data_IF_599877594184
#
_entry.id   IF_599877594184
#
_cell.length_a   1.000
_cell.length_b   1.000
_cell.length_c   1.000
_cell.angle_alpha   90.00
_cell.angle_beta   90.00
_cell.angle_gamma   90.00
#
_symmetry.space_group_name_H-M   'P 1'
#
loop_
_entity.id
_entity.type
_entity.pdbx_description
1 polymer ?
#
# COMPACT_ATOMS: atom_id res chain seq x y z
N UNK A 1 -2.32 -13.96 7.79
CA UNK A 1 -1.16 -14.36 7.33
C UNK A 1 0.08 -13.24 6.29
N UNK A 2 0.33 -12.56 6.65
CA UNK A 2 1.33 -11.53 5.87
C UNK A 2 2.78 -11.43 6.32
N UNK A 3 2.70 -11.91 7.76
CA UNK A 3 4.41 -12.03 8.26
C UNK A 3 5.01 -12.68 7.40
N UNK A 4 5.16 -14.03 7.16
CA UNK A 4 5.77 -15.18 7.07
C UNK A 4 6.38 -14.99 5.47
N UNK A 5 5.45 -14.31 4.65
CA UNK A 5 5.72 -14.02 3.36
C UNK A 5 6.40 -12.52 3.13
N UNK A 6 6.76 -11.97 4.30
CA UNK A 6 7.47 -10.40 4.45
C UNK A 6 9.03 -10.69 4.43
N UNK A 7 8.99 -11.96 5.45
CA UNK A 7 9.65 -12.27 6.21
C UNK A 7 11.07 -12.75 4.79
N UNK A 8 10.85 -13.90 4.28
CA UNK A 8 11.69 -14.52 3.11
C UNK A 8 11.31 -14.07 2.09
N UNK A 9 10.68 -12.42 1.89
CA UNK A 9 11.18 -11.51 1.21
C UNK A 9 12.37 -10.92 1.25
N UNK A 10 12.08 -10.61 2.61
CA UNK A 10 13.20 -9.94 3.55
C UNK A 10 14.51 -10.49 3.31
N UNK A 11 14.81 -11.83 3.33
CA UNK A 11 15.38 -12.96 3.20
C UNK A 11 16.30 -13.12 1.81
N UNK A 12 15.50 -13.37 0.82
CA UNK A 12 15.76 -13.07 -0.33
C UNK A 12 16.72 -11.81 -1.09
N UNK A 13 16.24 -10.41 -0.08
CA UNK A 13 16.81 -9.62 -0.47
C UNK A 13 17.92 -9.78 -0.01
N UNK A 14 18.36 -9.54 1.35
CA UNK A 14 19.70 -9.49 1.86
C UNK A 14 20.70 -10.90 1.21
N UNK A 15 20.22 -12.45 0.89
CA UNK A 15 20.72 -12.85 -0.66
C UNK A 15 21.44 -12.30 -1.60
N UNK A 16 20.48 -11.48 -1.81
CA UNK A 16 20.88 -10.88 -3.50
C UNK A 16 21.92 -10.24 -3.18
N UNK A 17 21.86 -9.50 -2.39
CA UNK A 17 22.71 -7.82 -1.47
C UNK A 17 23.79 -8.77 -1.68
N UNK A 18 24.47 -9.83 -0.57
CA UNK A 18 25.34 -10.47 -0.40
C UNK A 18 26.17 -11.06 -1.73
N UNK A 19 25.50 -11.59 -2.63
CA UNK A 19 25.96 -12.41 -3.17
C UNK A 19 26.23 -11.07 -4.43
N UNK A 20 25.71 -9.67 -4.50
CA UNK A 20 26.20 -8.72 -5.28
C UNK A 20 27.83 -8.14 -4.91
N UNK A 21 27.71 -7.95 -3.80
CA UNK A 21 28.87 -7.49 -2.47
C UNK A 21 30.16 -8.39 -3.21
N UNK A 22 29.92 -9.73 -2.92
CA UNK A 22 30.70 -10.82 -3.07
C UNK A 22 31.06 -10.57 -4.30
N UNK A 23 30.46 -10.89 -5.28
CA UNK A 23 30.80 -10.87 -7.15
C UNK A 23 31.92 -9.47 -7.27
N UNK A 24 31.24 -8.02 -6.68
CA UNK A 24 32.07 -6.76 -6.31
C UNK A 24 33.09 -6.87 -6.02
N UNK A 25 32.93 -7.77 -5.09
CA UNK A 25 34.91 -7.83 -4.21
C UNK A 25 35.65 -8.92 -5.14
N UNK A 26 35.02 -9.74 -5.73
CA UNK A 26 35.85 -10.89 -6.71
C UNK A 26 36.64 -9.99 -7.90
N UNK A 27 35.37 -9.07 -7.99
CA UNK A 27 35.39 -8.59 -9.65
C UNK A 27 36.27 -7.77 -9.50
N UNK A 28 36.57 -6.57 -8.25
CA UNK A 28 37.23 -5.69 -7.98
C UNK A 28 38.62 -6.11 -7.12
N UNK A 29 39.05 -7.50 -7.14
CA UNK A 29 40.39 -7.96 -6.71
C UNK A 29 41.03 -8.48 -7.40
N UNK A 30 40.38 -9.06 -8.70
CA UNK A 30 40.71 -10.24 -9.67
C UNK A 30 41.11 -9.28 -10.71
N UNK A 31 40.13 -7.98 -11.42
CA UNK A 31 40.21 -7.28 -12.57
C UNK A 31 40.87 -5.57 -12.46
N UNK A 32 41.27 -5.46 -11.03
CA UNK A 32 41.63 -3.93 -10.96
C UNK A 32 42.44 -3.52 -11.86
N UNK A 33 43.74 -4.85 -12.41
CA UNK A 33 44.55 -4.31 -13.42
C UNK A 33 44.38 -4.15 -14.91
N UNK A 34 43.15 -4.83 -14.82
CA UNK A 34 42.50 -4.98 -16.41
C UNK A 34 40.99 -4.03 -16.54
N UNK A 35 41.06 -3.05 -15.38
CA UNK A 35 39.45 -2.21 -16.18
C UNK A 35 39.78 -1.39 -17.10
N UNK A 36 39.31 -1.85 -18.31
CA UNK A 36 39.18 -0.91 -19.25
C UNK A 36 37.44 -0.55 -19.10
N UNK A 37 36.49 0.43 -19.87
CA UNK A 37 35.85 1.07 -19.65
C UNK A 37 34.70 0.01 -19.99
N UNK A 38 34.87 -1.38 -20.47
CA UNK A 38 33.48 -2.36 -20.35
C UNK A 38 33.61 -2.73 -18.87
N UNK A 39 34.24 -2.94 -18.31
CA UNK A 39 33.85 -3.31 -16.87
C UNK A 39 32.94 -2.80 -16.14
N UNK A 40 33.07 -1.25 -16.12
CA UNK A 40 32.25 -0.47 -15.39
C UNK A 40 30.96 -0.15 -15.92
N UNK A 41 30.60 -0.47 -17.32
CA UNK A 41 29.45 -0.73 -17.90
C UNK A 41 28.81 -1.80 -17.69
N UNK A 42 29.58 -3.26 -17.24
CA UNK A 42 28.85 -4.30 -16.37
C UNK A 42 28.81 -4.51 -15.44
N UNK A 43 29.25 -3.81 -14.71
CA UNK A 43 29.21 -3.14 -13.00
C UNK A 43 28.09 -2.99 -12.91
N UNK A 44 27.66 -1.70 -13.79
CA UNK A 44 26.35 -0.43 -13.76
C UNK A 44 25.23 -1.75 -14.22
N UNK A 45 25.44 -2.48 -14.59
CA UNK A 45 24.47 -3.20 -15.64
C UNK A 45 23.65 -3.94 -14.58
N UNK A 46 24.67 -5.06 -13.94
CA UNK A 46 24.50 -5.73 -12.60
C UNK A 46 23.89 -5.13 -11.23
N UNK A 47 24.39 -3.53 -11.57
CA UNK A 47 23.25 -2.94 -10.34
C UNK A 47 22.07 -3.16 -10.55
N UNK A 48 21.53 -2.42 -11.83
CA UNK A 48 20.43 -2.06 -12.45
C UNK A 48 19.67 -2.89 -12.06
N UNK A 49 20.24 -4.56 -12.68
CA UNK A 49 19.63 -5.59 -12.68
C UNK A 49 19.15 -6.10 -10.75
N UNK A 50 20.12 -6.07 -9.97
CA UNK A 50 19.79 -5.97 -8.59
C UNK A 50 18.66 -5.52 -8.21
N UNK A 51 19.21 -3.82 -8.42
CA UNK A 51 17.68 -2.62 -8.18
C UNK A 51 16.03 -3.60 -8.55
N UNK A 52 16.11 -3.93 -10.10
CA UNK A 52 15.17 -3.92 -10.61
C UNK A 52 14.45 -5.14 -10.04
N UNK A 53 15.05 -6.48 -9.50
CA UNK A 53 14.74 -7.60 -8.88
C UNK A 53 14.31 -7.21 -7.79
N UNK A 54 14.83 -6.38 -7.20
CA UNK A 54 14.31 -5.84 -5.71
C UNK A 54 12.94 -5.20 -5.88
N UNK A 55 12.83 -4.56 -6.59
CA UNK A 55 11.37 -3.93 -6.94
C UNK A 55 10.27 -4.88 -7.12
N UNK A 56 11.40 -5.93 -8.10
CA UNK A 56 9.85 -6.95 -8.58
C UNK A 56 9.34 -8.16 -7.00
N UNK A 57 10.38 -7.99 -6.63
CA UNK A 57 10.34 -9.26 -5.12
C UNK A 57 9.30 -8.16 -3.84
N UNK A 58 9.36 -6.72 -4.15
CA UNK A 58 8.60 -5.43 -3.66
C UNK A 58 7.39 -5.44 -3.88
N UNK A 59 7.03 -5.98 -5.25
CA UNK A 59 6.17 -5.80 -6.11
C UNK A 59 5.68 -3.90 -6.26
N UNK A 60 6.38 -3.35 -6.54
CA UNK A 60 6.48 -2.02 -6.97
C UNK A 60 5.45 -1.88 -8.06
N UNK A 61 5.93 -2.28 -9.01
CA UNK A 61 4.60 -2.05 -10.38
C UNK A 61 3.57 -3.18 -10.50
N UNK A 62 2.97 -3.65 -9.17
CA UNK A 62 1.75 -4.28 -9.02
C UNK A 62 0.72 -3.96 -8.44
N UNK A 63 1.05 -2.71 -7.45
CA UNK A 63 0.07 -1.89 -6.95
C UNK A 63 -1.26 -1.26 -7.18
N UNK A 64 -1.08 -1.19 -8.23
CA UNK A 64 -2.00 -0.49 -9.48
C UNK A 64 -3.33 -0.89 -10.09
N UNK A 65 -2.92 -2.69 -10.57
CA UNK A 65 -3.69 -3.08 -11.42
C UNK A 65 -4.71 -3.94 -10.46
N UNK A 66 -4.52 -4.68 -9.74
CA UNK A 66 -5.36 -5.68 -8.70
C UNK A 66 -6.29 -4.96 -8.23
N UNK A 67 -6.62 -3.66 -8.33
CA UNK A 67 -8.16 -3.28 -7.95
C UNK A 67 -9.01 -3.52 -9.11
N UNK A 68 -8.79 -3.40 -10.63
CA UNK A 68 -10.19 -3.99 -11.56
C UNK A 68 -10.69 -5.60 -11.93
N UNK A 69 -10.11 -6.58 -11.19
CA UNK A 69 -10.13 -7.80 -11.11
C UNK A 69 -11.21 -8.41 -9.48
N UNK A 70 -10.84 -7.77 -8.39
CA UNK A 70 -11.62 -7.39 -7.42
C UNK A 70 -12.88 -7.17 -7.46
N UNK A 71 -12.88 -6.07 -7.97
CA UNK A 71 -14.47 -5.28 -7.88
C UNK A 71 -15.00 -5.92 -8.78
N UNK A 72 -14.54 -6.84 -9.63
CA UNK A 72 -15.49 -7.74 -10.89
C UNK A 72 -16.26 -9.27 -9.55
N UNK A 73 -14.94 -9.66 -9.02
CA UNK A 73 -15.18 -11.17 -8.16
C UNK A 73 -15.86 -10.78 -6.64
N UNK A 74 -15.57 -9.51 -6.80
CA UNK A 74 -16.93 -8.86 -5.25
C UNK A 74 -18.53 -8.91 -5.91
N UNK A 75 -18.76 -9.13 -7.15
CA UNK A 75 -19.98 -8.68 -7.29
C UNK A 75 -20.60 -10.33 -7.36
N UNK A 76 -20.18 -11.48 -6.83
CA UNK A 76 -20.94 -12.32 -7.32
C UNK A 76 -20.45 -13.50 -5.96
N UNK A 77 -20.15 -12.89 -4.83
CA UNK A 77 -19.97 -13.80 -3.93
C UNK A 77 -20.71 -13.26 -2.73
N UNK A 78 -21.87 -12.25 -3.07
CA UNK A 78 -22.80 -11.98 -1.97
C UNK A 78 -23.63 -12.71 -1.53
N UNK A 79 -23.58 -13.94 -1.07
CA UNK A 79 -24.92 -15.53 -0.91
C UNK A 79 -24.35 -16.43 0.02
N UNK A 80 -23.02 -16.32 0.26
CA UNK A 80 -22.54 -17.27 1.50
C UNK A 80 -21.78 -16.67 2.82
N UNK A 81 -21.75 -16.58 4.03
CA UNK A 81 -22.01 -17.16 4.90
C UNK A 81 -20.55 -16.08 5.63
N UNK A 82 -21.31 -15.90 7.18
CA UNK A 82 -21.03 -15.15 8.74
C UNK A 82 -19.55 -15.41 8.68
N UNK A 83 -17.96 -15.10 7.68
CA UNK A 83 -16.53 -14.91 8.65
C UNK A 83 -16.42 -13.20 8.72
N UNK A 84 -16.89 -13.60 9.96
CA UNK A 84 -16.14 -11.82 10.66
C UNK A 84 -14.82 -12.07 10.70
N UNK A 85 -14.14 -11.54 9.30
CA UNK A 85 -12.28 -11.62 8.77
C UNK A 85 -11.96 -10.08 9.89
N UNK A 86 -10.91 -9.86 10.13
CA UNK A 86 -10.34 -8.50 10.85
C UNK A 86 -10.00 -7.80 9.80
N UNK A 87 -10.10 -8.67 8.68
CA UNK A 87 -9.64 -7.64 7.23
C UNK A 87 -10.99 -6.63 6.64
N UNK A 88 -12.18 -6.69 7.35
CA UNK A 88 -13.01 -6.27 7.34
C UNK A 88 -13.42 -4.77 8.08
N UNK A 89 -12.79 -4.65 8.61
CA UNK A 89 -12.82 -3.96 9.96
C UNK A 89 -11.68 -2.35 9.34
N UNK A 90 -10.69 -2.92 8.49
CA UNK A 90 -9.93 -2.32 7.83
C UNK A 90 -10.49 -1.57 6.50
N UNK A 91 -11.58 -2.64 5.44
CA UNK A 91 -12.39 -2.25 4.55
C UNK A 91 -13.34 -1.08 4.77
N UNK A 92 -14.27 -1.40 6.04
CA UNK A 92 -15.61 -0.43 6.50
C UNK A 92 -15.06 0.87 6.66
N UNK A 93 -13.74 0.73 7.49
CA UNK A 93 -13.16 1.97 7.93
C UNK A 93 -13.10 2.88 6.90
N UNK A 94 -12.58 2.37 5.75
CA UNK A 94 -11.61 3.23 4.21
C UNK A 94 -13.10 3.41 3.79
N UNK A 95 -14.11 2.53 3.70
CA UNK A 95 -15.24 3.33 3.25
C UNK A 95 -16.15 4.31 3.88
N UNK A 96 -15.69 4.67 5.26
CA UNK A 96 -16.18 5.48 6.69
C UNK A 96 -15.42 6.41 6.03
N UNK A 97 -13.77 6.55 5.93
CA UNK A 97 -13.25 7.52 5.35
C UNK A 97 -13.72 8.09 3.85
N UNK A 98 -14.04 7.07 3.13
CA UNK A 98 -14.20 7.72 1.62
C UNK A 98 -15.77 8.65 1.65
N UNK A 99 -16.87 7.76 2.54
CA UNK A 99 -18.21 8.24 3.08
C UNK A 99 -17.84 10.14 3.67
N UNK A 100 -17.28 10.05 4.41
CA UNK A 100 -16.85 11.32 4.99
C UNK A 100 -15.83 12.40 4.22
N UNK A 101 -14.90 11.66 3.56
CA UNK A 101 -14.57 12.51 2.40
C UNK A 101 -15.57 12.97 1.17
N UNK A 102 -16.21 12.29 0.62
CA UNK A 102 -17.32 12.49 -0.47
C UNK A 102 -18.36 13.85 0.51
N UNK A 103 -18.74 13.64 1.66
CA UNK A 103 -19.52 14.25 2.41
C UNK A 103 -19.06 15.76 2.55
N UNK A 104 -18.22 16.00 3.48
CA UNK A 104 -16.66 17.09 3.12
C UNK A 104 -16.84 17.46 2.18
N UNK A 105 -16.72 17.22 0.84
CA UNK A 105 -16.60 17.80 -0.19
C UNK A 105 -17.88 18.41 -1.01
N UNK A 106 -19.08 18.24 -0.45
CA UNK A 106 -20.20 18.19 -1.07
C UNK A 106 -20.81 19.25 -0.12
N UNK A 107 -19.90 19.31 1.29
CA UNK A 107 -20.65 20.84 2.07
C UNK A 107 -19.86 22.10 1.56
N UNK A 108 -20.51 23.48 1.49
CA UNK A 108 -20.47 24.51 1.53
C UNK A 108 -19.48 25.00 2.23
N UNK A 109 -18.39 26.09 2.39
CA UNK A 109 -17.99 26.74 2.94
C UNK A 109 -18.52 27.30 4.04
N UNK A 110 -19.37 27.68 4.36
CA UNK A 110 -20.25 28.39 5.37
C UNK A 110 -20.19 26.79 6.24
N UNK A 111 -21.12 25.62 6.03
CA UNK A 111 -21.28 24.66 6.70
C UNK A 111 -19.56 23.73 7.36
N UNK A 112 -18.80 24.12 6.40
CA UNK A 112 -17.19 23.62 6.73
C UNK A 112 -16.68 24.38 8.36
N UNK A 113 -17.14 25.47 8.76
CA UNK A 113 -16.81 26.06 9.57
C UNK A 113 -17.82 26.15 10.81
N UNK A 114 -19.10 25.87 10.32
CA UNK A 114 -20.16 24.97 11.19
C UNK A 114 -19.24 23.95 11.89
N UNK A 115 -19.62 23.03 11.08
CA UNK A 115 -18.59 21.70 10.96
C UNK A 115 -17.46 21.45 12.12
N UNK A 116 -16.38 22.59 11.24
CA UNK A 116 -15.00 22.39 12.26
C UNK A 116 -15.50 23.43 13.52
N UNK A 117 -16.28 24.42 13.67
CA UNK A 117 -16.67 24.87 15.33
C UNK A 117 -17.24 23.62 16.19
N UNK A 118 -18.11 23.10 15.53
CA UNK A 118 -18.62 21.69 15.84
C UNK A 118 -17.71 20.71 17.12
N UNK A 119 -16.82 20.54 15.93
CA UNK A 119 -15.45 19.74 16.38
C UNK A 119 -14.59 19.67 17.49
N UNK A 120 -14.09 21.26 17.21
CA UNK A 120 -13.08 21.80 17.98
C UNK A 120 -14.29 22.21 19.61
N UNK A 121 -15.39 22.30 19.67
CA UNK A 121 -16.40 22.16 20.92
C UNK A 121 -16.31 21.14 21.67
N UNK A 122 -15.97 20.14 21.23
CA UNK A 122 -15.90 18.57 21.40
C UNK A 122 -17.38 18.24 21.63
N UNK A 123 -18.58 19.24 21.22
CA UNK A 123 -20.07 18.37 21.62
C UNK A 123 -20.33 17.67 20.58
N UNK A 124 -19.61 16.53 20.40
CA UNK A 124 -20.41 15.33 18.86
C UNK A 124 -21.28 14.42 19.89
N UNK A 125 -22.70 14.72 20.00
CA UNK A 125 -23.43 13.53 20.67
C UNK A 125 -23.26 12.79 19.31
N UNK A 126 -23.35 11.59 19.79
CA UNK A 126 -23.18 10.89 18.69
C UNK A 126 -25.01 10.29 18.75
N UNK A 127 -25.74 10.57 19.85
CA UNK A 127 -27.49 10.77 19.50
C UNK A 127 -27.75 11.69 18.12
N UNK A 128 -27.09 12.59 18.06
CA UNK A 128 -27.66 13.51 17.06
C UNK A 128 -27.02 12.78 15.83
N UNK A 129 -26.13 12.20 15.33
CA UNK A 129 -25.62 11.74 14.29
C UNK A 129 -26.72 10.68 14.24
N UNK A 130 -26.84 10.05 14.41
CA UNK A 130 -27.59 8.99 14.68
C UNK A 130 -29.19 9.22 14.27
N UNK A 131 -29.63 10.38 14.74
CA UNK A 131 -30.67 10.80 13.89
C UNK A 131 -31.07 11.03 13.02
N UNK A 132 -29.72 11.84 12.34
CA UNK A 132 -29.94 12.77 11.07
C UNK A 132 -29.23 11.49 9.76
N UNK A 133 -28.81 10.37 10.61
CA UNK A 133 -28.97 8.95 9.63
C UNK A 133 -30.14 8.38 9.24
N UNK A 134 -30.64 8.10 10.55
CA UNK A 134 -32.13 7.55 10.47
C UNK A 134 -32.82 8.49 9.33
N UNK A 135 -33.41 9.44 9.77
CA UNK A 135 -33.89 10.77 9.25
C UNK A 135 -33.87 10.55 7.60
N UNK A 136 -32.71 10.14 7.16
CA UNK A 136 -32.31 10.20 5.62
C UNK A 136 -32.20 8.54 5.16
N UNK A 137 -32.90 7.74 5.64
CA UNK A 137 -32.96 6.26 5.19
C UNK A 137 -34.75 6.38 4.98
N UNK A 138 -35.66 7.44 5.09
CA UNK A 138 -37.18 6.99 5.14
C UNK A 138 -37.17 7.89 3.61
#
# INVERSE_FOLDING_TARGET
MTGYDSFWRAIATIVIWVMMVGAFALTGVFMADVIGEGVVMIVFLLLAAAVTSTGFIWGWGRSGSRNRSRLRARRWDFDEDEGFDDDDLSQSEKRKRDRITIALRNLSNDELIRLQNRISSGEIDDELLEEILSDRER
#
